data_IF_857510724126
#
_entry.id   IF_857510724126
#
_cell.length_a   1.000
_cell.length_b   1.000
_cell.length_c   1.000
_cell.angle_alpha   90.00
_cell.angle_beta   90.00
_cell.angle_gamma   90.00
#
_symmetry.space_group_name_H-M   'P 1'
#
loop_
_entity.id
_entity.type
_entity.pdbx_description
1 polymer ?
#
# COMPACT_ATOMS: atom_id res chain seq x y z
N UNK A 1 -6.34 -9.91 13.74
CA UNK A 1 -7.06 -9.25 12.85
C UNK A 1 -6.29 -8.30 11.57
N UNK A 2 -5.16 -7.83 11.50
CA UNK A 2 -3.96 -7.86 10.82
C UNK A 2 -4.05 -8.63 9.42
N UNK A 3 -3.73 -9.56 9.47
CA UNK A 3 -4.05 -10.90 8.41
C UNK A 3 -5.25 -10.83 7.51
N UNK A 4 -6.44 -10.52 7.80
CA UNK A 4 -8.04 -10.70 7.62
C UNK A 4 -7.96 -9.34 7.26
N UNK A 5 -7.65 -8.39 7.56
CA UNK A 5 -7.46 -7.05 6.49
C UNK A 5 -6.77 -6.61 5.39
N UNK A 6 -6.85 -7.73 5.01
CA UNK A 6 -6.39 -8.22 3.16
C UNK A 6 -6.83 -8.24 2.78
N UNK A 7 -8.50 -9.43 3.11
CA UNK A 7 -8.50 -9.58 2.14
C UNK A 7 -9.75 -8.79 1.41
N UNK A 8 -10.56 -7.29 2.30
CA UNK A 8 -10.86 -6.80 1.22
C UNK A 8 -9.97 -5.82 0.38
N UNK A 9 -8.75 -5.46 0.31
CA UNK A 9 -7.89 -4.85 -0.49
C UNK A 9 -7.52 -6.42 -1.58
N UNK A 10 -7.95 -7.42 -1.59
CA UNK A 10 -7.32 -8.52 -2.38
C UNK A 10 -8.33 -8.43 -3.30
N UNK A 11 -10.10 -8.31 -2.61
CA UNK A 11 -11.45 -8.31 -3.46
C UNK A 11 -11.59 -6.98 -4.30
N UNK A 12 -11.15 -5.80 -3.64
CA UNK A 12 -10.99 -4.90 -4.22
C UNK A 12 -10.32 -4.61 -5.55
N UNK A 13 -9.22 -5.73 -5.64
CA UNK A 13 -8.18 -5.51 -7.40
C UNK A 13 -8.71 -6.80 -8.11
N UNK A 14 -9.46 -7.75 -7.62
CA UNK A 14 -10.39 -8.45 -8.15
C UNK A 14 -11.51 -7.79 -8.64
N UNK A 15 -12.41 -7.40 -8.19
CA UNK A 15 -12.97 -5.98 -8.41
C UNK A 15 -12.64 -5.51 -10.40
N UNK A 16 -11.21 -4.93 -9.72
CA UNK A 16 -10.62 -4.19 -10.66
C UNK A 16 -10.14 -4.82 -11.53
N UNK A 17 -10.25 -6.10 -12.12
CA UNK A 17 -9.25 -7.09 -12.60
C UNK A 17 -10.57 -7.26 -13.93
N UNK A 18 -11.82 -7.12 -13.26
CA UNK A 18 -12.95 -7.77 -14.01
C UNK A 18 -13.12 -6.41 -15.18
N UNK A 19 -13.10 -5.07 -15.00
CA UNK A 19 -13.32 -3.71 -15.70
C UNK A 19 -12.80 -3.40 -16.65
N UNK A 20 -13.26 -3.02 -17.75
CA UNK A 20 -12.61 -2.83 -19.30
C UNK A 20 -11.75 -1.91 -19.05
N UNK A 21 -12.15 -0.70 -18.02
CA UNK A 21 -11.28 0.47 -17.65
C UNK A 21 -10.57 0.34 -16.42
N UNK A 22 -10.49 -0.80 -16.10
CA UNK A 22 -9.03 -1.42 -15.26
C UNK A 22 -7.64 -0.78 -16.04
N UNK A 23 -7.29 -1.53 -17.36
CA UNK A 23 -6.34 -0.96 -18.05
C UNK A 23 -6.07 0.73 -18.23
N UNK A 24 -7.04 1.45 -17.95
CA UNK A 24 -6.80 2.99 -17.84
C UNK A 24 -6.42 3.37 -16.95
N UNK A 25 -6.80 2.52 -15.66
CA UNK A 25 -6.25 3.03 -14.16
C UNK A 25 -4.87 3.27 -14.06
N UNK A 26 -4.08 3.33 -14.78
CA UNK A 26 -2.69 3.48 -14.67
C UNK A 26 -1.72 4.14 -15.79
N UNK A 27 -2.86 4.62 -16.36
CA UNK A 27 -2.83 5.83 -17.80
C UNK A 27 -1.96 4.91 -18.79
N UNK A 28 -2.47 3.40 -18.69
CA UNK A 28 -2.02 3.01 -20.13
C UNK A 28 0.02 2.82 -19.71
N UNK A 29 0.23 2.46 -18.46
CA UNK A 29 1.57 1.71 -18.26
C UNK A 29 1.79 0.66 -19.26
N UNK A 30 3.04 0.56 -19.89
CA UNK A 30 3.41 -0.09 -20.75
C UNK A 30 5.16 -0.06 -20.51
N UNK A 31 5.58 -0.92 -21.19
CA UNK A 31 7.05 -1.41 -21.38
C UNK A 31 7.46 -1.42 -19.98
N UNK A 32 8.60 -1.06 -19.44
CA UNK A 32 9.83 -1.03 -18.83
C UNK A 32 8.81 -0.61 -17.32
N UNK A 33 8.02 0.27 -17.38
CA UNK A 33 7.48 0.82 -16.00
C UNK A 33 6.38 -0.10 -15.85
N UNK A 34 5.65 -0.60 -16.08
CA UNK A 34 4.55 -1.66 -16.48
C UNK A 34 5.17 -2.42 -15.39
N UNK A 35 6.30 -3.56 -15.72
CA UNK A 35 7.01 -4.38 -15.37
C UNK A 35 7.66 -4.00 -13.77
N UNK A 36 8.16 -2.56 -13.51
CA UNK A 36 8.64 -2.36 -12.31
C UNK A 36 7.41 -2.12 -11.68
N UNK A 37 6.19 -1.35 -11.91
CA UNK A 37 5.25 -1.19 -11.14
C UNK A 37 4.51 -2.40 -10.39
N UNK A 38 4.28 -3.61 -11.52
CA UNK A 38 4.04 -5.05 -11.41
C UNK A 38 5.04 -5.92 -10.09
N UNK A 39 6.18 -5.74 -10.01
CA UNK A 39 7.23 -6.15 -9.51
C UNK A 39 7.17 -5.29 -8.13
N UNK A 40 7.06 -3.78 -8.12
CA UNK A 40 6.69 -3.50 -6.41
C UNK A 40 5.48 -3.59 -6.09
N UNK A 41 4.68 -3.89 -6.70
CA UNK A 41 3.16 -4.67 -6.17
C UNK A 41 3.45 -5.74 -5.58
N UNK A 42 3.73 -6.77 -6.32
CA UNK A 42 3.92 -8.05 -5.56
C UNK A 42 5.25 -7.93 -4.57
N UNK A 43 6.04 -7.07 -4.56
CA UNK A 43 6.96 -7.03 -3.38
C UNK A 43 6.52 -6.35 -1.79
N UNK A 44 5.39 -5.51 -2.49
CA UNK A 44 4.28 -4.74 -1.25
C UNK A 44 3.96 -5.76 -0.62
N UNK A 45 2.60 -6.63 -1.43
CA UNK A 45 1.91 -8.18 -0.97
C UNK A 45 3.20 -8.60 -0.05
N UNK A 46 4.52 -9.62 -0.32
CA UNK A 46 5.26 -9.85 0.26
C UNK A 46 5.79 -9.17 1.47
N UNK A 47 5.87 -7.77 1.27
CA UNK A 47 6.36 -7.06 2.45
C UNK A 47 5.64 -7.01 3.58
N UNK A 48 3.83 -6.61 3.32
CA UNK A 48 3.08 -6.79 4.10
C UNK A 48 2.58 -8.10 4.79
N UNK A 49 2.56 -9.14 3.92
CA UNK A 49 2.54 -10.45 4.79
C UNK A 49 3.86 -10.75 5.77
N UNK A 50 4.99 -10.41 5.33
CA UNK A 50 6.00 -10.59 6.48
C UNK A 50 6.14 -9.81 7.97
N UNK A 51 5.96 -8.22 7.53
CA UNK A 51 5.34 -7.24 8.64
C UNK A 51 3.89 -7.99 9.22
N UNK A 52 3.25 -8.54 8.58
CA UNK A 52 2.35 -8.79 9.81
C UNK A 52 2.79 -9.94 10.40
N UNK A 53 3.30 -11.16 9.94
CA UNK A 53 4.14 -12.04 10.71
C UNK A 53 4.92 -11.27 11.99
N UNK A 54 5.47 -10.52 11.24
CA UNK A 54 6.38 -10.09 12.35
C UNK A 54 5.81 -9.33 13.52
N UNK A 55 4.65 -8.21 13.08
CA UNK A 55 4.19 -7.99 14.21
C UNK A 55 3.06 -8.75 15.07
N UNK A 56 2.54 -10.20 14.54
CA UNK A 56 2.16 -10.83 15.34
C UNK A 56 2.97 -11.99 15.97
N UNK A 57 3.76 -12.15 15.51
CA UNK A 57 4.24 -13.68 16.27
C UNK A 57 5.64 -13.02 16.57
N UNK A 58 6.70 -12.20 15.82
CA UNK A 58 7.60 -12.03 16.28
C UNK A 58 8.29 -10.64 16.79
N UNK A 59 6.99 -10.22 17.69
CA UNK A 59 7.16 -9.10 18.58
C UNK A 59 7.92 -9.20 19.58
N UNK A 60 7.75 -10.70 20.70
CA UNK A 60 7.96 -10.93 21.60
C UNK A 60 9.59 -10.54 21.82
N UNK A 61 10.42 -10.69 20.80
CA UNK A 61 11.99 -11.07 20.13
C UNK A 61 12.85 -9.50 20.41
N UNK A 62 11.25 -8.48 19.68
CA UNK A 62 12.09 -7.33 18.97
C UNK A 62 12.14 -5.84 18.98
N UNK A 63 12.11 -6.18 20.57
CA UNK A 63 12.62 -4.83 21.33
C UNK A 63 13.63 -3.80 21.45
N UNK A 64 14.08 -2.66 20.87
CA UNK A 64 15.12 -1.77 20.68
C UNK A 64 14.31 -1.00 21.61
N UNK A 65 12.74 -0.34 21.58
CA UNK A 65 12.91 0.74 22.64
C UNK A 65 11.54 -0.17 23.41
N UNK A 66 11.99 0.12 24.71
CA UNK A 66 10.64 -0.17 25.40
C UNK A 66 9.29 0.68 25.53
N UNK A 67 8.90 -0.15 24.68
CA UNK A 67 7.42 0.54 23.92
C UNK A 67 6.22 -0.83 24.90
N UNK A 68 5.64 -0.34 25.78
CA UNK A 68 4.57 -1.13 26.27
C UNK A 68 3.92 -1.87 25.37
N UNK A 69 3.43 -3.20 25.45
CA UNK A 69 2.84 -4.05 24.43
C UNK A 69 1.43 -3.75 24.56
N UNK A 70 0.72 -3.48 24.85
CA UNK A 70 -0.34 -3.07 24.62
C UNK A 70 -0.14 -1.44 24.03
N UNK A 71 0.38 -0.52 24.06
CA UNK A 71 0.45 1.03 22.95
C UNK A 71 0.31 0.54 21.82
N UNK A 72 1.45 -0.22 21.76
CA UNK A 72 2.19 -0.67 20.26
C UNK A 72 1.41 -1.62 19.73
N UNK A 73 0.35 -2.82 20.32
CA UNK A 73 -0.75 -3.46 19.82
C UNK A 73 -1.71 -2.15 19.07
N UNK A 74 -2.40 -1.27 20.30
CA UNK A 74 -3.13 -0.73 19.54
C UNK A 74 -2.86 0.59 18.82
N UNK A 75 -1.34 1.12 18.66
CA UNK A 75 -0.65 1.85 17.94
C UNK A 75 -1.14 1.00 16.29
N UNK A 76 -0.14 -0.06 16.50
CA UNK A 76 0.13 -0.99 15.04
C UNK A 76 -1.66 -0.86 14.22
N UNK A 77 -2.57 -1.73 15.03
CA UNK A 77 -3.71 -1.99 14.58
C UNK A 77 -4.33 -0.76 14.47
N UNK A 78 -4.23 0.24 14.86
CA UNK A 78 -5.00 1.83 13.97
C UNK A 78 -4.34 2.34 12.69
N UNK A 79 -3.14 1.97 12.63
CA UNK A 79 -2.12 2.39 11.39
C UNK A 79 -2.71 0.85 10.48
N UNK A 80 -2.63 -0.18 10.33
CA UNK A 80 -2.72 -1.38 9.97
C UNK A 80 -4.48 -0.66 9.19
N UNK A 81 -5.21 -0.27 10.18
CA UNK A 81 -6.82 -0.22 10.04
C UNK A 81 -7.14 1.18 8.91
N UNK A 82 -5.76 2.39 9.20
CA UNK A 82 -5.79 3.22 8.14
C UNK A 82 -5.73 2.69 6.89
N UNK A 83 -4.22 2.19 6.48
CA UNK A 83 -3.72 1.93 5.55
C UNK A 83 -4.70 0.29 5.07
N UNK A 84 -5.26 -0.04 5.55
CA UNK A 84 -6.01 -1.54 5.08
C UNK A 84 -7.27 -0.71 4.29
N UNK A 85 -7.92 -0.05 5.24
CA UNK A 85 -9.13 0.77 4.86
C UNK A 85 -8.94 1.73 3.18
N UNK A 86 -7.57 2.67 3.95
CA UNK A 86 -7.90 3.28 2.41
C UNK A 86 -7.38 2.55 0.87
N UNK A 87 -6.24 1.43 1.71
CA UNK A 87 -5.99 0.97 -0.20
C UNK A 87 -7.73 0.03 -0.42
N UNK A 88 -7.89 -0.64 0.09
CA UNK A 88 -9.05 -1.54 -0.32
C UNK A 88 -10.53 -0.51 -1.08
N UNK A 89 -10.51 1.02 -0.59
CA UNK A 89 -11.21 2.03 -1.73
C UNK A 89 -10.79 2.57 -2.75
N UNK A 90 -9.03 2.54 -3.12
CA UNK A 90 -8.74 2.76 -4.13
C UNK A 90 -9.42 2.43 -5.27
N UNK A 91 -9.29 1.17 -5.44
CA UNK A 91 -9.95 0.37 -6.92
C UNK A 91 -11.52 1.31 -6.86
N UNK A 92 -12.56 1.26 -6.16
CA UNK A 92 -13.30 1.26 -6.58
C UNK A 92 -13.46 2.99 -6.70
N UNK A 93 -12.80 3.96 -5.72
CA UNK A 93 -13.08 5.12 -6.32
C UNK A 93 -12.03 5.86 -7.79
N UNK A 94 -10.99 4.94 -7.87
CA UNK A 94 -10.39 4.82 -9.12
C UNK A 94 -10.82 4.50 -10.23
N UNK A 95 -11.78 3.33 -10.53
CA UNK A 95 -13.27 3.38 -11.52
C UNK A 95 -13.91 4.23 -12.01
N UNK A 96 -14.39 4.89 -10.64
CA UNK A 96 -15.07 5.86 -10.89
C UNK A 96 -14.86 7.41 -11.42
N UNK A 97 -13.12 7.71 -10.95
CA UNK A 97 -12.77 8.74 -11.25
C UNK A 97 -12.50 8.20 -13.15
N UNK A 98 -12.05 7.26 -13.18
CA UNK A 98 -12.02 7.15 -14.79
C UNK A 98 -13.11 6.66 -15.83
N UNK A 99 -14.20 6.38 -15.03
CA UNK A 99 -15.44 6.15 -15.62
C UNK A 99 -16.34 7.62 -16.24
N UNK A 100 -15.55 8.53 -14.66
CA UNK A 100 -16.33 10.23 -14.86
C UNK A 100 -15.58 11.21 -15.53
N UNK A 101 -14.26 10.25 -15.82
CA UNK A 101 -13.35 11.23 -17.04
C UNK A 101 -13.02 12.68 -16.24
N UNK A 102 -12.20 12.01 -14.90
CA UNK A 102 -12.13 13.03 -13.93
C UNK A 102 -11.07 12.85 -12.51
N UNK A 103 -10.17 13.40 -12.03
CA UNK A 103 -9.82 12.83 -10.71
C UNK A 103 -10.03 13.96 -9.76
N UNK A 104 -10.85 12.65 -8.71
CA UNK A 104 -11.56 13.42 -7.70
C UNK A 104 -10.66 13.61 -5.95
N UNK A 105 -10.50 14.78 -5.51
CA UNK A 105 -9.59 14.97 -4.86
C UNK A 105 -10.12 13.82 -3.28
N UNK A 106 -11.08 13.04 -3.18
CA UNK A 106 -11.49 11.79 -2.71
C UNK A 106 -10.56 10.94 -2.63
N UNK A 107 -9.88 10.69 -3.86
CA UNK A 107 -8.84 9.50 -4.84
C UNK A 107 -7.68 9.77 -4.65
N UNK A 108 -7.38 11.35 -4.76
CA UNK A 108 -5.88 12.54 -3.93
C UNK A 108 -5.95 11.77 -2.58
N UNK A 109 -6.80 12.13 -1.74
CA UNK A 109 -6.70 12.08 -0.31
C UNK A 109 -6.21 10.58 0.20
N UNK A 110 -7.30 10.19 -0.37
CA UNK A 110 -7.04 8.18 -0.33
C UNK A 110 -5.71 7.77 -0.63
N UNK A 111 -5.39 8.03 -1.39
CA UNK A 111 -4.00 7.78 -1.86
C UNK A 111 -2.67 8.39 -1.09
N UNK A 112 -2.83 9.68 -0.74
CA UNK A 112 -2.03 9.80 0.50
C UNK A 112 -2.13 9.70 1.15
N UNK A 113 -3.10 9.33 2.01
CA UNK A 113 -3.52 8.80 3.56
C UNK A 113 -2.62 7.12 3.25
N UNK A 114 -2.95 6.22 2.28
CA UNK A 114 -2.17 5.14 1.98
C UNK A 114 -0.78 5.35 2.17
N UNK A 115 -0.51 6.39 1.55
CA UNK A 115 0.74 6.60 1.79
C UNK A 115 1.72 6.66 3.04
N UNK A 116 0.83 7.38 3.47
CA UNK A 116 1.77 7.88 5.01
C UNK A 116 1.11 6.97 5.80
N UNK A 117 0.17 6.07 5.66
CA UNK A 117 -0.24 4.97 6.70
C UNK A 117 1.11 4.24 6.34
N UNK A 118 1.63 4.07 5.26
CA UNK A 118 2.49 2.94 4.85
C UNK A 118 4.03 3.45 5.09
N UNK A 119 4.28 4.50 5.55
CA UNK A 119 5.27 5.29 5.88
C UNK A 119 5.43 5.02 7.79
N UNK A 120 4.50 4.63 8.33
CA UNK A 120 4.04 4.86 9.71
C UNK A 120 4.09 3.39 10.12
N UNK A 121 3.94 2.46 9.28
CA UNK A 121 3.62 1.10 9.29
C UNK A 121 5.98 0.52 9.11
N UNK A 122 6.52 1.53 8.08
CA UNK A 122 7.77 1.38 7.87
C UNK A 122 8.68 1.67 8.87
N UNK A 123 8.01 2.72 9.78
CA UNK A 123 8.74 3.54 10.98
C UNK A 123 8.81 2.64 12.13
N UNK A 124 7.39 2.26 12.26
CA UNK A 124 6.91 0.75 13.13
C UNK A 124 7.80 -0.11 12.98
N UNK A 125 8.08 -0.85 11.92
CA UNK A 125 9.11 -1.72 12.03
C UNK A 125 10.15 -1.71 11.69
N UNK A 126 10.85 -0.46 11.86
CA UNK A 126 12.05 0.29 12.01
C UNK A 126 12.30 0.30 13.50
N UNK A 127 11.16 0.69 14.73
CA UNK A 127 11.63 0.75 15.91
C UNK A 127 11.43 -0.18 16.78
N UNK A 128 10.70 -0.92 16.17
CA UNK A 128 10.16 -2.39 17.31
C UNK A 128 11.12 -3.76 16.42
N UNK A 129 12.24 -3.58 16.08
CA UNK A 129 13.06 -4.65 15.52
C UNK A 129 14.36 -4.39 15.89
N UNK A 130 14.63 -5.12 16.85
CA UNK A 130 16.23 -5.69 17.27
C UNK A 130 16.56 -7.04 17.28
N UNK A 131 15.69 -7.94 16.48
CA UNK A 131 16.03 -9.26 16.29
C UNK A 131 17.25 -9.63 15.55
N UNK A 132 17.92 -10.28 15.58
CA UNK A 132 19.75 -10.21 14.56
C UNK A 132 19.65 -9.44 13.15
N UNK A 133 20.65 -9.45 12.92
CA UNK A 133 20.81 -8.71 11.58
C UNK A 133 19.96 -8.82 10.46
N UNK A 134 19.66 -10.37 10.58
CA UNK A 134 18.97 -10.51 8.82
C UNK A 134 17.45 -9.97 9.32
N UNK A 135 16.57 -10.09 10.38
CA UNK A 135 15.44 -9.59 10.33
C UNK A 135 15.13 -7.79 10.60
N UNK A 136 15.81 -7.43 11.31
CA UNK A 136 16.55 -6.10 11.28
C UNK A 136 16.25 -5.41 9.80
N UNK A 137 17.73 -6.09 8.74
CA UNK A 137 17.32 -5.79 7.73
C UNK A 137 15.92 -5.87 6.74
N UNK A 138 15.34 -7.23 6.94
CA UNK A 138 14.03 -7.55 5.99
C UNK A 138 12.86 -6.18 6.48
N UNK A 139 12.73 -6.45 7.65
CA UNK A 139 11.75 -5.40 8.59
C UNK A 139 12.10 -3.78 7.23
N UNK A 140 13.42 -3.30 8.00
CA UNK A 140 13.33 -2.31 7.36
C UNK A 140 13.50 -2.07 5.44
N UNK A 141 13.81 -3.03 4.85
CA UNK A 141 13.54 -3.23 3.82
C UNK A 141 12.07 -3.51 3.10
N UNK A 142 10.90 -4.40 3.81
CA UNK A 142 10.00 -3.95 3.37
C UNK A 142 9.23 -2.96 4.22
N UNK A 143 9.19 -2.24 4.97
CA UNK A 143 8.72 -1.08 5.39
C UNK A 143 8.94 0.11 4.46
N UNK A 144 10.63 0.03 3.73
CA UNK A 144 10.92 1.17 2.33
C UNK A 144 10.07 0.56 1.44
N UNK A 145 9.64 -0.72 0.82
CA UNK A 145 8.79 -1.24 -0.09
C UNK A 145 7.85 -0.87 0.02
N UNK A 146 7.32 -0.91 0.89
CA UNK A 146 5.82 -0.56 1.20
C UNK A 146 5.17 0.32 1.04
N UNK A 147 5.81 1.35 1.28
CA UNK A 147 6.24 2.79 1.06
C UNK A 147 6.45 3.48 -0.24
N UNK A 148 7.58 2.97 -0.59
CA UNK A 148 8.26 3.66 -2.09
C UNK A 148 6.85 3.22 -3.35
N UNK A 149 6.22 1.91 -3.04
CA UNK A 149 5.46 1.40 -4.25
C UNK A 149 3.90 2.46 -3.67
N UNK A 150 3.49 2.91 -2.76
CA UNK A 150 2.45 3.99 -1.97
C UNK A 150 2.63 5.13 -2.84
N UNK A 151 3.38 5.46 -2.04
CA UNK A 151 4.26 7.03 -2.69
C UNK A 151 5.01 6.96 -3.88
N UNK A 152 5.00 6.48 -4.73
CA UNK A 152 5.99 6.70 -6.13
C UNK A 152 5.14 6.10 -6.99
N UNK A 153 4.23 5.04 -7.14
CA UNK A 153 2.95 4.48 -7.89
C UNK A 153 2.20 4.94 -7.98
N UNK A 154 1.22 4.41 -6.50
CA UNK A 154 0.19 4.97 -6.19
C UNK A 154 -0.33 6.51 -5.94
N UNK A 155 0.15 7.00 -5.35
CA UNK A 155 0.20 8.66 -5.03
C UNK A 155 1.02 9.46 -5.72
N UNK A 156 2.12 9.24 -6.21
CA UNK A 156 2.60 10.03 -7.23
C UNK A 156 1.93 9.84 -8.88
N UNK A 157 2.74 8.90 -8.81
CA UNK A 157 2.58 8.36 -10.33
C UNK A 157 1.17 8.77 -11.34
N UNK A 158 0.09 8.40 -9.61
CA UNK A 158 -1.40 8.31 -10.62
C UNK A 158 -1.75 9.55 -10.61
N UNK A 159 -0.86 11.00 -9.77
CA UNK A 159 -1.12 11.75 -9.86
C UNK A 159 -0.92 12.59 -11.11
N UNK A 160 -0.08 12.44 -11.28
CA UNK A 160 1.10 12.61 -12.66
C UNK A 160 0.34 11.85 -13.82
N UNK A 161 -0.31 11.06 -14.28
CA UNK A 161 -1.05 10.41 -15.45
C UNK A 161 -2.35 10.70 -15.13
N UNK A 162 -2.15 11.14 -16.31
CA UNK A 162 -3.81 11.68 -16.78
C UNK A 162 -3.44 12.82 -18.31
N UNK A 163 -2.99 12.52 -18.99
CA UNK A 163 -2.61 13.20 -20.37
C UNK A 163 -1.84 11.97 -21.51
N UNK A 164 -2.23 11.92 -22.95
CA UNK A 164 -3.22 12.54 -23.24
C UNK A 164 -4.76 12.44 -22.97
N UNK A 165 -5.55 13.61 -22.53
CA UNK A 165 -7.24 13.65 -22.45
C UNK A 165 -8.04 12.66 -23.27
N UNK A 166 -9.18 11.79 -22.25
CA UNK A 166 -10.05 11.25 -23.17
C UNK A 166 -10.58 11.46 -24.63
N UNK A 167 -10.17 11.65 -25.12
CA UNK A 167 -10.17 12.37 -26.65
C UNK A 167 -9.57 11.41 -27.82
N UNK A 168 -8.81 10.49 -27.29
CA UNK A 168 -8.24 9.39 -27.67
C UNK A 168 -9.30 8.05 -27.94
N UNK A 169 -10.19 8.39 -27.07
CA UNK A 169 -11.00 6.55 -27.43
C UNK A 169 -12.08 6.46 -28.18
N UNK A 170 -11.51 6.80 -29.47
CA UNK A 170 -12.56 6.01 -30.56
C UNK A 170 -12.73 4.45 -30.53
#
# INVERSE_FOLDING_TARGET
MLLFGGIPVIFSYYVLSQQREAKQLWGGLQGWIFNAWLVSMALTVISYFYLAYMFVWGIEDAYVFEWPAAEMEAWLCSVYTVFLGSAAQYSFVAVLDVQQKQKSTFLIINLWTTAFASLLIGASAVAINGVSDLHNWLSIFTGFMIALHHIGFDAIYWLSTFDPKYMEIA
#
